data_IF_965731545434
#
_entry.id   IF_965731545434
#
_cell.length_a   1.000
_cell.length_b   1.000
_cell.length_c   1.000
_cell.angle_alpha   90.00
_cell.angle_beta   90.00
_cell.angle_gamma   90.00
#
_symmetry.space_group_name_H-M   'P 1'
#
loop_
_entity.id
_entity.type
_entity.pdbx_description
1 polymer ?
#
# COMPACT_ATOMS: atom_id res chain seq x y z
N UNK A 1 -18.49 -8.44 14.99
CA UNK A 1 -18.71 -9.04 14.01
C UNK A 1 -17.84 -9.97 13.69
N UNK A 2 -18.24 -11.15 12.75
CA UNK A 2 -17.30 -12.13 12.01
C UNK A 2 -17.36 -12.10 10.74
N UNK A 3 -15.70 -11.61 9.92
CA UNK A 3 -15.95 -11.45 8.60
C UNK A 3 -15.23 -12.00 8.26
N UNK A 4 -15.46 -12.82 7.28
CA UNK A 4 -14.64 -13.44 6.34
C UNK A 4 -13.15 -12.89 5.76
N UNK A 5 -12.07 -13.60 5.67
CA UNK A 5 -10.34 -12.75 5.37
C UNK A 5 -10.89 -12.44 4.09
N UNK A 6 -11.71 -12.23 2.94
CA UNK A 6 -11.74 -11.87 1.68
C UNK A 6 -12.41 -10.44 1.70
N UNK A 7 -12.96 -10.15 2.70
CA UNK A 7 -13.37 -8.64 3.10
C UNK A 7 -12.70 -7.60 4.07
N UNK A 8 -12.01 -8.78 4.77
CA UNK A 8 -10.96 -7.54 5.71
C UNK A 8 -9.82 -7.13 5.13
N UNK A 9 -9.13 -8.17 3.83
CA UNK A 9 -7.92 -7.58 2.84
C UNK A 9 -8.71 -6.26 2.08
N UNK A 10 -10.34 -6.81 1.46
CA UNK A 10 -10.54 -5.32 0.97
C UNK A 10 -11.22 -4.18 1.23
N UNK A 11 -11.60 -4.41 2.73
CA UNK A 11 -11.70 -3.39 3.75
C UNK A 11 -10.07 -2.31 4.04
N UNK A 12 -9.30 -3.43 4.19
CA UNK A 12 -7.66 -2.71 4.05
C UNK A 12 -7.33 -2.26 3.01
N UNK A 13 -7.32 -3.06 2.23
CA UNK A 13 -6.93 -2.56 1.26
C UNK A 13 -7.63 -1.26 0.21
N UNK A 14 -8.82 -1.04 0.56
CA UNK A 14 -9.50 0.13 0.46
C UNK A 14 -9.31 1.24 1.07
N UNK A 15 -8.63 1.13 2.51
CA UNK A 15 -8.28 2.12 3.32
C UNK A 15 -6.69 2.61 3.35
N UNK A 16 -6.23 1.56 3.27
CA UNK A 16 -4.56 1.88 2.21
C UNK A 16 -4.46 2.80 0.79
N UNK A 17 -5.67 2.68 -0.01
CA UNK A 17 -5.68 3.49 -1.33
C UNK A 17 -5.70 4.95 -0.68
N UNK A 18 -7.18 5.07 0.52
CA UNK A 18 -7.59 6.66 0.52
C UNK A 18 -6.97 7.64 1.34
N UNK A 19 -5.17 6.76 2.04
CA UNK A 19 -5.35 7.79 3.18
C UNK A 19 -6.20 8.08 4.14
N UNK A 20 -6.93 7.24 4.85
CA UNK A 20 -7.76 8.05 5.69
C UNK A 20 -8.00 6.98 6.78
N UNK A 21 -7.53 7.59 7.97
CA UNK A 21 -7.09 6.75 9.61
C UNK A 21 -8.36 7.40 10.00
N UNK A 22 -9.07 6.03 10.75
CA UNK A 22 -9.76 6.78 11.62
C UNK A 22 -9.67 7.50 12.83
N UNK A 23 -10.17 8.49 12.80
CA UNK A 23 -9.50 9.42 14.59
C UNK A 23 -10.99 9.14 15.45
N UNK A 24 -10.76 8.44 16.06
CA UNK A 24 -11.23 8.07 17.64
C UNK A 24 -11.92 9.35 18.29
N UNK A 25 -11.15 10.46 18.01
CA UNK A 25 -11.46 11.17 18.99
C UNK A 25 -12.55 12.71 18.23
N UNK A 26 -12.75 12.55 17.15
CA UNK A 26 -13.39 12.97 15.90
C UNK A 26 -14.90 12.25 15.78
N UNK A 27 -14.26 11.10 16.05
CA UNK A 27 -15.29 10.00 15.29
C UNK A 27 -15.68 9.67 13.85
N UNK A 28 -14.49 10.55 13.18
CA UNK A 28 -14.31 10.29 11.41
C UNK A 28 -13.32 9.88 10.86
N UNK A 29 -13.10 9.90 9.80
CA UNK A 29 -12.16 9.77 8.76
C UNK A 29 -11.30 11.12 8.59
N UNK A 30 -9.96 10.98 8.95
CA UNK A 30 -9.00 12.04 8.74
C UNK A 30 -8.23 11.53 7.65
N UNK A 31 -8.29 12.31 6.51
CA UNK A 31 -7.25 12.62 5.03
C UNK A 31 -5.70 12.54 5.94
N UNK A 32 -4.58 11.74 5.83
CA UNK A 32 -3.53 11.46 6.46
C UNK A 32 -3.01 12.28 5.28
N UNK A 33 -1.68 12.46 5.54
CA UNK A 33 -0.81 13.45 4.77
C UNK A 33 -0.77 12.85 3.16
N UNK A 34 -0.99 13.60 2.08
CA UNK A 34 -1.11 12.90 0.72
C UNK A 34 0.28 11.93 0.50
N UNK A 35 1.09 12.01 1.47
CA UNK A 35 2.68 11.30 1.29
C UNK A 35 2.13 9.94 1.68
N UNK A 36 1.44 9.61 2.36
CA UNK A 36 0.93 8.86 3.40
C UNK A 36 -0.17 7.27 2.21
N UNK A 37 -0.75 7.92 1.44
CA UNK A 37 -1.35 6.60 0.54
C UNK A 37 -0.36 6.31 -0.26
N UNK A 38 -0.82 4.70 -0.26
CA UNK A 38 -0.10 3.85 -1.71
C UNK A 38 -0.43 4.45 -2.54
N UNK A 39 -1.62 5.10 -2.91
CA UNK A 39 -1.86 5.57 -4.62
C UNK A 39 -1.03 7.30 -4.63
N UNK A 40 -0.30 7.63 -4.18
CA UNK A 40 -0.15 9.02 -3.98
C UNK A 40 1.20 8.76 -4.28
N UNK A 41 1.92 7.68 -3.47
CA UNK A 41 3.56 7.67 -3.33
C UNK A 41 3.74 6.71 -4.88
N UNK A 42 3.10 6.07 -5.43
CA UNK A 42 3.17 5.08 -6.66
C UNK A 42 2.92 6.10 -7.59
N UNK A 43 1.94 7.21 -8.02
CA UNK A 43 1.68 8.46 -8.53
C UNK A 43 2.77 9.11 -8.41
N UNK A 44 3.30 9.47 -7.83
CA UNK A 44 4.80 10.39 -7.77
C UNK A 44 5.94 9.56 -8.21
N UNK A 45 5.87 8.48 -7.96
CA UNK A 45 6.94 7.70 -8.24
C UNK A 45 6.92 7.28 -9.79
N UNK A 46 5.71 7.06 -10.47
CA UNK A 46 5.37 6.89 -11.78
C UNK A 46 5.45 7.47 -12.84
N UNK A 47 4.64 9.32 -12.14
CA UNK A 47 5.28 10.30 -12.82
C UNK A 47 6.89 10.82 -13.07
N UNK A 48 7.34 10.75 -11.67
CA UNK A 48 8.98 10.77 -12.06
C UNK A 48 9.57 9.99 -13.33
N UNK A 49 9.40 8.54 -12.91
CA UNK A 49 10.36 7.69 -13.48
C UNK A 49 9.75 7.64 -15.15
N UNK A 50 8.55 8.18 -15.05
CA UNK A 50 7.95 8.29 -17.15
C UNK A 50 8.46 9.64 -17.75
N UNK A 51 8.70 10.63 -16.88
CA UNK A 51 9.34 11.58 -17.17
C UNK A 51 10.98 11.43 -17.65
N UNK A 52 11.69 10.83 -16.70
CA UNK A 52 13.15 10.05 -17.02
C UNK A 52 13.13 9.09 -18.06
N UNK A 53 12.27 8.27 -18.25
CA UNK A 53 12.39 7.37 -19.18
C UNK A 53 12.25 8.05 -20.92
N UNK A 54 11.44 9.18 -20.60
CA UNK A 54 11.17 9.54 -22.28
C UNK A 54 12.14 10.57 -22.48
N UNK A 55 12.96 11.04 -21.57
CA UNK A 55 14.60 11.84 -21.80
C UNK A 55 15.58 10.39 -22.00
N UNK A 56 15.76 9.94 -21.02
CA UNK A 56 16.51 8.32 -21.55
C UNK A 56 16.68 7.79 -22.60
N UNK A 57 15.54 7.66 -23.41
CA UNK A 57 14.92 6.91 -24.71
C UNK A 57 15.45 7.22 -25.31
N UNK A 58 16.06 8.74 -25.64
CA UNK A 58 16.45 9.31 -27.19
C UNK A 58 17.47 8.69 -27.85
N UNK A 59 18.54 7.97 -26.73
CA UNK A 59 20.04 7.66 -27.15
C UNK A 59 19.90 6.10 -26.60
N UNK A 60 21.17 5.31 -27.17
CA UNK A 60 20.67 3.93 -27.19
C UNK A 60 21.80 3.85 -25.43
N UNK A 61 22.73 4.99 -25.45
CA UNK A 61 23.75 4.85 -24.19
C UNK A 61 23.03 5.04 -23.15
N UNK A 62 21.80 6.37 -23.30
CA UNK A 62 20.92 6.73 -22.20
C UNK A 62 19.89 5.84 -21.93
N UNK A 63 19.52 5.04 -22.63
CA UNK A 63 18.60 3.96 -22.51
C UNK A 63 19.53 2.58 -21.16
N UNK A 64 20.74 2.03 -21.96
CA UNK A 64 21.27 1.43 -21.75
C UNK A 64 22.02 1.54 -20.19
N UNK A 65 22.26 2.88 -19.85
CA UNK A 65 22.43 3.33 -18.75
C UNK A 65 21.57 3.37 -17.52
N UNK A 66 20.07 4.14 -17.96
CA UNK A 66 18.69 4.14 -16.75
C UNK A 66 18.45 2.65 -16.72
N UNK A 67 18.63 1.83 -17.85
CA UNK A 67 18.45 0.25 -17.39
C UNK A 67 19.28 -0.20 -16.39
N UNK A 68 20.45 -0.02 -16.63
CA UNK A 68 21.57 -0.78 -15.65
C UNK A 68 20.97 -0.59 -13.90
N UNK A 69 20.95 1.49 -14.24
CA UNK A 69 20.37 1.79 -12.62
C UNK A 69 19.03 1.40 -12.18
N UNK A 70 18.26 1.34 -13.12
CA UNK A 70 16.42 0.59 -12.59
C UNK A 70 16.63 -0.97 -12.29
N UNK A 71 17.90 -1.05 -12.72
CA UNK A 71 17.81 -2.88 -11.65
C UNK A 71 18.68 -2.58 -10.53
N UNK A 72 19.69 -2.24 -10.47
CA UNK A 72 20.36 -1.34 -9.50
C UNK A 72 19.23 -0.87 -8.19
N UNK A 73 18.36 -0.51 -8.73
CA UNK A 73 17.68 0.79 -7.42
C UNK A 73 16.13 -0.66 -7.20
N UNK A 74 16.31 -1.35 -8.11
CA UNK A 74 15.24 -2.74 -7.52
C UNK A 74 16.06 -3.66 -6.11
N UNK A 75 16.97 -3.90 -6.78
CA UNK A 75 17.98 -4.11 -5.52
C UNK A 75 17.86 -3.83 -4.32
N UNK A 76 18.16 -2.89 -4.28
CA UNK A 76 18.14 -1.63 -3.02
C UNK A 76 16.75 -1.42 -2.47
N UNK A 77 15.71 -1.60 -3.28
CA UNK A 77 14.62 -1.40 -2.85
C UNK A 77 13.65 -2.72 -1.95
N UNK A 78 14.31 -3.89 -2.39
CA UNK A 78 13.99 -5.25 -1.94
C UNK A 78 15.03 -5.42 -0.24
N UNK A 79 16.05 -4.80 0.08
CA UNK A 79 16.80 -4.82 0.43
C UNK A 79 16.26 -4.12 1.78
N UNK A 80 15.58 -3.18 1.44
CA UNK A 80 14.70 -2.27 2.40
C UNK A 80 13.60 -3.05 3.17
N UNK A 81 13.50 -3.42 2.71
CA UNK A 81 12.01 -4.79 3.11
C UNK A 81 12.26 -5.81 4.37
N UNK A 82 13.81 -6.28 3.80
CA UNK A 82 14.40 -7.45 4.23
C UNK A 82 15.03 -7.28 5.92
N UNK A 83 15.31 -5.66 6.21
CA UNK A 83 15.94 -5.51 7.54
C UNK A 83 14.98 -5.10 8.81
N UNK A 84 14.05 -5.59 8.31
CA UNK A 84 12.10 -4.92 9.09
C UNK A 84 11.63 -5.74 9.78
N UNK A 85 11.29 -6.90 9.30
CA UNK A 85 9.99 -8.03 10.16
C UNK A 85 11.10 -9.71 10.38
N UNK A 86 11.06 -9.25 11.49
CA UNK A 86 10.70 -10.81 12.04
C UNK A 86 9.72 -11.22 12.19
N UNK A 87 9.60 -12.16 11.21
CA UNK A 87 8.29 -13.36 11.35
C UNK A 87 6.70 -13.15 10.58
N UNK A 88 6.54 -13.68 9.75
CA UNK A 88 5.41 -14.21 8.75
C UNK A 88 5.08 -14.78 8.33
N UNK A 89 6.15 -16.18 8.61
CA UNK A 89 6.42 -17.43 7.65
C UNK A 89 5.20 -17.82 7.03
N UNK A 90 4.72 -17.13 5.97
CA UNK A 90 3.55 -18.30 5.17
C UNK A 90 3.50 -19.13 4.71
N UNK A 91 2.91 -20.38 5.81
CA UNK A 91 2.57 -21.47 5.07
C UNK A 91 0.92 -21.80 4.75
N UNK A 92 1.16 -21.54 3.10
CA UNK A 92 0.35 -21.99 2.37
C UNK A 92 -0.07 -23.62 2.58
N UNK A 93 -1.08 -24.01 3.40
CA UNK A 93 -1.85 -25.33 2.88
C UNK A 93 -3.41 -25.25 3.65
N UNK A 94 -4.51 -24.96 3.49
CA UNK A 94 -5.56 -25.43 4.05
C UNK A 94 -6.64 -24.37 3.20
N UNK A 95 -7.47 -24.56 2.49
CA UNK A 95 -8.88 -23.91 2.54
C UNK A 95 -9.68 -24.29 3.98
N UNK A 96 -9.76 -23.23 4.59
CA UNK A 96 -11.04 -23.08 5.96
C UNK A 96 -11.12 -21.99 5.86
N UNK A 97 -12.45 -21.39 5.25
CA UNK A 97 -12.73 -19.51 5.33
C UNK A 97 -12.53 -18.96 6.39
N UNK A 98 -11.06 -18.36 7.06
CA UNK A 98 -11.03 -18.25 8.29
C UNK A 98 -11.77 -16.70 8.34
N UNK A 99 -12.65 -16.79 9.15
CA UNK A 99 -13.59 -15.65 9.85
C UNK A 99 -12.93 -14.87 11.01
N UNK A 100 -12.41 -13.96 10.70
CA UNK A 100 -11.72 -13.28 12.05
C UNK A 100 -12.57 -12.07 12.76
N UNK A 101 -12.49 -11.94 14.21
CA UNK A 101 -13.24 -10.92 15.04
C UNK A 101 -12.85 -9.53 14.58
N UNK A 102 -13.84 -8.80 13.93
CA UNK A 102 -13.87 -7.30 13.70
C UNK A 102 -14.66 -7.07 14.89
N UNK A 103 -14.31 -5.69 15.35
CA UNK A 103 -15.12 -4.86 16.35
C UNK A 103 -15.55 -3.35 15.27
N UNK A 104 -16.72 -3.32 15.03
CA UNK A 104 -17.51 -2.27 14.22
C UNK A 104 -17.39 -1.04 15.35
N UNK A 105 -16.66 0.24 14.73
CA UNK A 105 -16.97 1.54 15.92
C UNK A 105 -18.96 1.76 16.25
N UNK A 106 -19.14 1.49 17.11
CA UNK A 106 -20.37 1.72 18.18
C UNK A 106 -21.38 2.65 16.89
N UNK A 107 -22.82 2.01 16.67
CA UNK A 107 -23.15 2.56 15.57
C UNK A 107 -24.11 4.05 17.04
N UNK A 108 -23.51 5.11 15.49
CA UNK A 108 -23.92 6.44 16.22
C UNK A 108 -25.47 6.67 15.98
N UNK A 109 -26.27 6.31 16.74
CA UNK A 109 -27.85 6.75 17.53
C UNK A 109 -28.47 8.29 16.82
N UNK A 110 -28.51 8.58 15.75
CA UNK A 110 -29.23 9.97 15.34
C UNK A 110 -30.69 9.75 16.03
N UNK A 111 -30.01 11.10 17.43
CA UNK A 111 -31.47 11.12 17.97
C UNK A 111 -32.27 12.13 16.83
N UNK A 112 -33.34 11.25 17.20
CA UNK A 112 -34.97 11.59 16.46
C UNK A 112 -34.98 12.63 17.52
#
# INVERSE_FOLDING_TARGET
MLLPEKYILRRWTKNAKQARVFDPMTGSYVHTDPGHSLMSRHSMLSYAASDLVDEGSLTDARSSFLLSEFQSFRILVKDIDTGGEVGMSRNRNNSVEETHVVCDPNPIRAKG
#
